data_IF_317530765674
#
_entry.id   IF_317530765674
#
_cell.length_a   1.000
_cell.length_b   1.000
_cell.length_c   1.000
_cell.angle_alpha   90.00
_cell.angle_beta   90.00
_cell.angle_gamma   90.00
#
_symmetry.space_group_name_H-M   'P 1'
#
loop_
_entity.id
_entity.type
_entity.pdbx_description
1 polymer ?
#
# COMPACT_ATOMS: atom_id res chain seq x y z
N UNK A 1 12.82 -4.03 60.37
CA UNK A 1 13.67 -4.37 59.81
C UNK A 1 14.24 -2.70 59.03
N UNK A 2 13.26 -2.18 58.55
CA UNK A 2 13.30 -0.27 58.08
C UNK A 2 13.52 0.09 58.73
N UNK A 3 13.69 0.28 60.15
CA UNK A 3 13.69 1.03 61.37
C UNK A 3 14.88 1.80 61.66
N UNK A 4 15.99 1.39 61.17
CA UNK A 4 17.68 1.29 61.19
C UNK A 4 18.53 1.54 60.43
N UNK A 5 17.65 2.30 59.36
CA UNK A 5 18.10 2.67 57.93
C UNK A 5 18.49 4.59 57.85
N UNK A 6 19.46 5.05 57.87
CA UNK A 6 19.87 6.33 57.81
C UNK A 6 18.62 6.80 56.70
N UNK A 7 18.59 8.28 56.76
CA UNK A 7 17.66 8.80 55.94
C UNK A 7 18.33 8.57 54.17
N UNK A 8 19.45 8.39 53.79
CA UNK A 8 20.16 8.17 52.84
C UNK A 8 19.56 6.77 52.41
N UNK A 9 20.22 5.93 53.24
CA UNK A 9 19.73 4.35 52.92
C UNK A 9 18.27 3.51 52.61
N UNK A 10 16.74 4.79 53.45
CA UNK A 10 15.78 4.60 53.12
C UNK A 10 15.59 5.03 52.05
N UNK A 11 16.12 5.97 51.61
CA UNK A 11 16.18 6.70 50.03
C UNK A 11 16.01 5.88 48.88
N UNK A 12 17.71 5.80 49.39
CA UNK A 12 18.01 4.54 48.30
C UNK A 12 17.35 3.07 48.05
N UNK A 13 17.11 2.34 49.45
CA UNK A 13 16.04 1.38 49.75
C UNK A 13 14.76 1.51 48.56
N UNK A 14 14.25 3.09 48.97
CA UNK A 14 12.86 3.54 48.25
C UNK A 14 12.93 3.61 46.63
N UNK A 15 14.18 3.97 45.98
CA UNK A 15 14.39 4.13 45.12
C UNK A 15 14.92 3.34 44.21
N UNK A 16 15.34 2.12 44.60
CA UNK A 16 15.73 0.55 43.56
C UNK A 16 14.58 0.23 42.72
N UNK A 17 13.38 -0.03 43.17
CA UNK A 17 12.33 -0.37 43.14
C UNK A 17 11.55 0.70 41.55
N UNK A 18 11.86 1.81 41.96
CA UNK A 18 11.21 2.92 40.83
C UNK A 18 12.46 2.92 39.61
N UNK A 19 13.81 2.70 40.20
CA UNK A 19 14.79 2.49 38.98
C UNK A 19 14.60 1.04 38.01
N UNK A 20 13.87 -0.32 38.69
CA UNK A 20 14.10 -1.46 38.32
C UNK A 20 12.65 -1.05 37.51
N UNK A 21 11.51 -0.30 37.80
CA UNK A 21 10.65 -0.23 36.85
C UNK A 21 10.86 0.48 35.98
N UNK A 22 11.88 2.06 35.71
CA UNK A 22 12.51 2.62 34.76
C UNK A 22 13.43 1.91 33.85
N UNK A 23 14.25 0.78 34.22
CA UNK A 23 14.83 0.03 33.31
C UNK A 23 13.95 -0.67 32.76
N UNK A 24 12.97 -1.58 33.36
CA UNK A 24 12.22 -2.52 32.84
C UNK A 24 11.29 -1.79 31.32
N UNK A 25 11.04 -0.44 32.11
CA UNK A 25 10.33 -0.09 30.39
C UNK A 25 11.03 0.59 29.46
N UNK A 26 12.15 0.95 29.79
CA UNK A 26 13.39 1.50 28.45
C UNK A 26 13.85 0.00 28.17
N UNK A 27 13.80 -1.12 28.51
CA UNK A 27 14.49 -2.17 28.27
C UNK A 27 13.80 -3.44 27.46
N UNK A 28 12.31 -3.61 28.51
CA UNK A 28 11.36 -4.41 27.96
C UNK A 28 10.79 -4.05 26.12
N UNK A 29 10.62 -5.21 25.50
CA UNK A 29 10.43 -4.97 24.41
C UNK A 29 8.47 -4.77 24.27
N UNK A 30 8.07 -3.96 23.35
CA UNK A 30 7.17 -3.68 23.55
C UNK A 30 6.04 -4.07 22.34
N UNK A 31 4.50 -4.21 22.76
CA UNK A 31 3.81 -5.40 21.98
C UNK A 31 3.96 -4.49 20.58
N UNK A 32 4.57 -3.48 20.04
CA UNK A 32 4.35 -2.71 18.78
C UNK A 32 4.92 -3.12 17.53
N UNK A 33 4.19 -2.84 16.39
CA UNK A 33 4.79 -3.28 15.16
C UNK A 33 5.19 -1.60 14.25
N UNK A 34 6.63 -1.05 13.56
CA UNK A 34 6.23 -0.21 13.16
C UNK A 34 6.55 -0.41 11.61
N UNK A 35 5.49 0.25 10.72
CA UNK A 35 5.67 0.42 9.77
C UNK A 35 5.96 1.79 8.70
N UNK A 36 6.19 1.09 8.09
CA UNK A 36 6.85 2.60 6.80
C UNK A 36 6.93 2.33 5.22
N UNK A 37 6.61 3.23 4.46
CA UNK A 37 7.03 3.48 2.60
C UNK A 37 7.25 2.19 2.56
N UNK A 38 6.94 1.71 1.68
CA UNK A 38 7.54 -0.17 1.29
C UNK A 38 7.79 0.74 -0.40
N UNK A 39 8.30 -0.42 -1.39
CA UNK A 39 8.17 -0.70 -2.63
C UNK A 39 7.23 -0.13 -3.45
N UNK A 40 7.45 0.39 -4.25
CA UNK A 40 6.71 0.40 -5.69
C UNK A 40 6.85 -0.27 -6.49
N UNK A 41 5.46 -0.81 -7.58
CA UNK A 41 6.17 -1.27 -8.66
C UNK A 41 5.32 -1.04 -9.80
N UNK A 42 5.82 -0.85 -10.92
CA UNK A 42 4.90 -0.25 -12.18
C UNK A 42 4.71 -1.58 -13.15
N UNK A 43 3.16 -1.49 -12.86
CA UNK A 43 2.47 -2.20 -13.37
C UNK A 43 2.86 -2.80 -15.04
N UNK A 44 2.87 -1.49 -16.08
CA UNK A 44 3.08 -1.74 -17.12
C UNK A 44 4.41 -1.97 -17.72
N UNK A 45 5.85 -2.14 -16.56
CA UNK A 45 6.76 -2.59 -17.41
C UNK A 45 7.10 -3.96 -16.19
N UNK A 46 8.49 -4.13 -16.29
CA UNK A 46 8.92 -5.33 -15.76
C UNK A 46 9.63 -5.28 -13.93
N UNK A 47 9.32 -6.14 -13.00
CA UNK A 47 9.91 -6.57 -12.03
C UNK A 47 10.48 -7.55 -11.70
N UNK A 48 11.73 -7.51 -11.34
CA UNK A 48 13.25 -8.35 -11.22
C UNK A 48 13.70 -9.28 -12.26
N UNK A 49 12.99 -8.30 -13.57
CA UNK A 49 13.49 -9.16 -14.94
C UNK A 49 12.08 -10.07 -15.70
N UNK A 50 11.00 -9.76 -15.20
CA UNK A 50 9.62 -10.18 -15.23
C UNK A 50 8.83 -9.05 -15.56
N UNK A 51 8.37 -9.35 -16.46
CA UNK A 51 6.59 -8.39 -17.03
C UNK A 51 5.93 -8.73 -15.87
N UNK A 52 5.62 -7.71 -15.42
CA UNK A 52 4.26 -7.96 -14.49
C UNK A 52 3.27 -8.19 -15.02
N UNK A 53 2.42 -7.51 -15.89
CA UNK A 53 1.23 -8.09 -17.04
C UNK A 53 1.86 -8.42 -18.08
N UNK A 54 1.44 -10.01 -18.03
CA UNK A 54 1.73 -10.61 -19.80
C UNK A 54 0.04 -11.07 -20.15
N UNK A 55 -0.11 -10.53 -21.20
CA UNK A 55 -1.39 -10.91 -21.93
C UNK A 55 -0.88 -12.00 -23.31
N UNK A 56 -1.69 -12.84 -23.75
CA UNK A 56 -1.92 -13.48 -24.56
C UNK A 56 -3.42 -14.02 -25.31
N UNK A 57 -3.51 -14.25 -26.17
CA UNK A 57 -4.70 -14.28 -27.39
C UNK A 57 -5.36 -13.13 -27.43
N UNK A 58 -4.60 -11.83 -27.39
CA UNK A 58 -5.30 -10.40 -27.83
C UNK A 58 -3.98 -9.68 -28.44
N UNK A 59 -3.88 -8.72 -29.43
CA UNK A 59 -2.98 -7.87 -29.65
C UNK A 59 -2.50 -6.75 -28.27
N UNK A 60 -1.55 -6.37 -27.67
CA UNK A 60 -1.34 -5.92 -26.98
C UNK A 60 -0.25 -4.17 -27.78
N UNK A 61 -0.45 -3.53 -26.91
CA UNK A 61 0.00 -1.89 -26.95
C UNK A 61 0.85 -2.03 -26.01
N UNK A 62 2.26 -1.19 -27.44
CA UNK A 62 3.26 -0.20 -26.16
C UNK A 62 2.58 0.69 -25.74
N UNK A 63 3.28 0.91 -24.32
CA UNK A 63 2.76 2.27 -23.58
C UNK A 63 3.45 2.76 -22.97
N UNK A 64 3.22 4.23 -22.45
CA UNK A 64 4.36 5.22 -21.94
C UNK A 64 3.90 5.62 -20.49
N UNK A 65 4.91 6.03 -19.73
CA UNK A 65 4.38 6.66 -18.45
C UNK A 65 5.00 5.33 -17.82
N UNK A 66 4.05 5.11 -16.44
CA UNK A 66 4.13 3.94 -15.42
C UNK A 66 2.62 4.39 -14.64
N UNK A 67 2.53 3.19 -14.14
CA UNK A 67 1.06 2.72 -13.52
C UNK A 67 1.90 2.09 -11.89
N UNK A 68 2.03 2.90 -10.96
CA UNK A 68 2.85 2.57 -10.05
C UNK A 68 1.65 1.97 -8.54
N UNK A 69 1.54 0.69 -8.38
CA UNK A 69 1.40 0.66 -7.26
C UNK A 69 2.07 0.61 -6.14
N UNK A 70 1.99 0.53 -4.54
CA UNK A 70 2.49 0.82 -3.47
C UNK A 70 2.11 -0.03 -2.61
N UNK A 71 3.72 -0.20 -1.77
CA UNK A 71 3.23 -1.04 -0.39
C UNK A 71 3.71 -0.80 0.68
N UNK A 72 3.34 -1.09 2.06
CA UNK A 72 3.84 -0.27 3.18
C UNK A 72 4.81 -1.85 3.58
N UNK A 73 6.02 -1.39 4.33
CA UNK A 73 7.02 -2.32 5.18
C UNK A 73 6.41 -2.64 6.51
N UNK A 74 6.66 -3.45 7.14
CA UNK A 74 6.46 -3.44 8.72
C UNK A 74 7.57 -4.64 9.45
N UNK A 75 8.03 -4.05 10.40
CA UNK A 75 9.00 -4.68 11.27
C UNK A 75 8.34 -6.24 11.86
N UNK A 76 9.23 -6.46 11.34
CA UNK A 76 9.18 -8.56 11.28
C UNK A 76 8.59 -8.87 12.84
N UNK A 77 8.07 -10.08 13.14
CA UNK A 77 7.37 -10.52 13.77
C UNK A 77 7.99 -10.59 14.91
N UNK A 78 9.52 -11.31 14.96
CA UNK A 78 10.26 -11.13 15.87
C UNK A 78 11.42 -9.56 16.56
N UNK A 79 11.01 -8.85 15.88
CA UNK A 79 11.74 -7.54 15.55
C UNK A 79 11.54 -6.63 17.03
N UNK A 80 12.92 -6.44 17.49
CA UNK A 80 12.12 -5.74 19.66
C UNK A 80 11.99 -4.10 19.07
N UNK A 81 10.78 -3.74 19.17
CA UNK A 81 10.83 -2.30 18.98
C UNK A 81 10.74 -1.89 20.42
N UNK A 82 11.87 -0.62 20.73
CA UNK A 82 12.14 -0.07 22.23
C UNK A 82 11.20 0.82 21.89
N UNK A 83 10.92 1.74 23.20
CA UNK A 83 10.49 2.89 23.79
C UNK A 83 10.67 3.95 22.97
N UNK A 84 12.32 4.20 22.88
CA UNK A 84 12.78 5.23 21.92
C UNK A 84 12.70 4.99 20.45
N UNK A 85 12.02 3.77 19.88
CA UNK A 85 11.75 3.90 18.56
C UNK A 85 10.27 4.35 18.17
N UNK A 86 9.39 3.99 19.57
CA UNK A 86 8.09 4.68 19.50
C UNK A 86 8.13 5.82 19.96
N UNK A 87 8.91 6.90 20.17
CA UNK A 87 9.38 8.30 20.82
C UNK A 87 10.08 8.87 19.53
N UNK A 88 10.76 8.47 18.74
CA UNK A 88 11.56 8.84 17.68
C UNK A 88 10.11 8.83 16.60
N UNK A 89 9.26 7.32 16.44
CA UNK A 89 8.24 7.87 15.23
C UNK A 89 7.25 8.87 15.24
N UNK A 90 6.86 9.36 16.71
CA UNK A 90 6.30 10.27 16.69
C UNK A 90 6.63 11.45 16.21
N UNK A 91 7.35 11.88 15.79
CA UNK A 91 8.26 12.90 14.89
C UNK A 91 8.24 13.21 13.80
N UNK A 92 8.18 11.68 13.05
CA UNK A 92 8.20 11.32 11.85
C UNK A 92 7.00 11.04 10.72
N UNK A 93 6.79 11.40 9.70
CA UNK A 93 5.79 11.44 8.73
C UNK A 93 5.61 10.07 7.79
N UNK A 94 6.89 9.51 8.06
CA UNK A 94 6.96 8.17 7.66
C UNK A 94 6.77 7.03 8.08
N UNK A 95 6.50 7.25 10.05
CA UNK A 95 6.38 5.90 10.19
C UNK A 95 5.06 5.83 10.60
N UNK A 96 4.67 4.44 11.32
CA UNK A 96 3.51 5.01 11.69
C UNK A 96 4.09 3.28 12.97
N UNK A 97 3.23 3.76 13.89
CA UNK A 97 3.13 2.80 15.38
C UNK A 97 2.27 1.98 15.35
N UNK A 98 1.90 0.59 15.14
CA UNK A 98 0.64 -0.44 15.07
C UNK A 98 0.60 -1.27 16.33
N UNK A 99 -0.09 -1.55 16.69
CA UNK A 99 -0.28 -2.87 17.73
C UNK A 99 0.31 -3.68 17.13
N UNK A 100 0.59 -4.94 17.58
CA UNK A 100 1.75 -5.88 16.56
C UNK A 100 0.48 -6.90 16.16
N UNK A 101 -0.73 -7.31 17.00
CA UNK A 101 -1.99 -7.95 16.75
C UNK A 101 -2.90 -7.46 15.59
N UNK A 102 -2.19 -6.41 15.63
CA UNK A 102 -2.98 -5.26 14.13
C UNK A 102 -2.19 -5.68 12.86
N UNK A 103 -0.94 -6.32 12.92
CA UNK A 103 -0.02 -6.62 11.63
C UNK A 103 0.08 -8.31 11.46
N UNK A 104 0.46 -8.75 13.00
CA UNK A 104 0.52 -10.65 13.19
C UNK A 104 -0.83 -10.53 13.84
N UNK A 105 -1.85 -10.81 13.59
CA UNK A 105 -2.75 -11.53 14.09
C UNK A 105 -2.29 -12.37 14.82
N UNK A 106 -2.55 -12.73 16.51
CA UNK A 106 -1.95 -13.45 17.14
C UNK A 106 -2.78 -15.04 16.41
N UNK A 107 -1.85 -16.16 17.01
CA UNK A 107 -2.47 -17.82 16.53
C UNK A 107 -2.63 -18.12 15.47
N UNK A 108 -1.66 -17.61 14.53
CA UNK A 108 -0.77 -18.01 13.20
C UNK A 108 0.51 -18.19 13.22
N UNK A 109 0.61 -18.79 12.32
CA UNK A 109 2.12 -19.05 12.38
C UNK A 109 2.64 -18.00 10.81
N UNK A 110 4.02 -17.58 10.93
CA UNK A 110 4.24 -17.01 9.47
C UNK A 110 3.96 -17.97 8.52
N UNK A 111 4.24 -19.25 8.46
CA UNK A 111 3.64 -19.88 7.02
C UNK A 111 2.26 -19.59 6.70
N UNK A 112 1.33 -19.86 7.67
CA UNK A 112 -0.06 -19.10 7.41
C UNK A 112 -0.18 -17.77 6.92
N UNK A 113 0.09 -16.90 7.28
CA UNK A 113 0.05 -15.83 7.06
C UNK A 113 0.49 -15.32 5.39
N UNK A 114 1.65 -16.11 5.39
CA UNK A 114 2.20 -16.33 3.95
C UNK A 114 1.30 -16.98 2.61
N UNK A 115 0.64 -17.75 3.05
CA UNK A 115 -0.55 -18.54 2.49
C UNK A 115 -1.90 -17.91 2.27
N UNK A 116 -1.59 -17.61 3.57
CA UNK A 116 -3.04 -16.68 3.47
C UNK A 116 -2.64 -14.90 2.62
N UNK A 117 -1.75 -14.55 2.65
CA UNK A 117 -1.53 -13.52 1.61
C UNK A 117 -1.38 -14.17 0.75
N UNK A 118 -0.61 -14.79 -0.39
CA UNK A 118 -0.55 -15.23 -1.54
C UNK A 118 -2.10 -15.87 -2.18
N UNK A 119 -2.33 -16.41 -1.31
CA UNK A 119 -4.11 -17.11 -1.78
C UNK A 119 -5.09 -15.19 -1.80
N UNK A 120 -5.04 -14.58 -0.42
CA UNK A 120 -5.66 -13.45 -1.11
C UNK A 120 -4.97 -12.48 -2.35
N UNK A 121 -3.40 -12.51 -2.65
CA UNK A 121 -3.14 -11.67 -3.69
C UNK A 121 -3.67 -12.42 -5.31
N UNK A 122 -3.65 -13.47 -4.83
CA UNK A 122 -4.22 -14.36 -6.36
C UNK A 122 -5.48 -13.84 -6.37
N UNK A 123 -6.78 -14.19 -5.43
CA UNK A 123 -7.79 -13.74 -5.39
C UNK A 123 -7.71 -11.93 -5.79
N UNK A 124 -7.02 -11.59 -5.45
CA UNK A 124 -6.92 -9.52 -6.06
C UNK A 124 -6.81 -9.65 -7.55
N UNK A 125 -5.83 -10.41 -8.05
CA UNK A 125 -5.33 -10.79 -8.94
C UNK A 125 -6.38 -11.56 -10.54
N UNK A 126 -7.29 -12.07 -9.72
CA UNK A 126 -8.22 -12.80 -10.86
C UNK A 126 -9.13 -11.63 -11.05
N UNK A 127 -9.53 -11.00 -9.57
CA UNK A 127 -10.79 -10.16 -9.25
C UNK A 127 -10.25 -9.13 -10.36
N UNK A 128 -8.87 -8.69 -10.60
CA UNK A 128 -8.54 -7.60 -10.80
C UNK A 128 -8.77 -8.21 -12.77
N UNK A 129 -8.13 -9.02 -13.10
CA UNK A 129 -8.54 -9.63 -14.89
C UNK A 129 -9.92 -9.50 -15.31
N UNK A 130 -10.91 -9.86 -14.19
CA UNK A 130 -11.79 -10.12 -14.19
C UNK A 130 -12.78 -8.45 -14.71
N UNK A 131 -12.34 -7.88 -13.69
CA UNK A 131 -13.02 -6.24 -13.78
C UNK A 131 -12.60 -5.87 -15.33
N UNK A 132 -11.42 -5.65 -15.54
CA UNK A 132 -10.31 -5.29 -16.92
C UNK A 132 -11.20 -5.69 -17.92
N UNK A 133 -11.65 -7.31 -18.14
CA UNK A 133 -11.85 -8.14 -19.43
C UNK A 133 -13.42 -7.43 -19.28
N UNK A 134 -14.66 -7.66 -18.09
CA UNK A 134 -15.55 -7.05 -18.05
C UNK A 134 -15.91 -5.27 -18.52
N UNK A 135 -14.71 -5.09 -17.91
CA UNK A 135 -15.16 -3.49 -19.36
C UNK A 135 -14.31 -3.57 -20.30
N UNK A 136 -13.61 -3.98 -20.69
CA UNK A 136 -13.92 -4.30 -22.38
C UNK A 136 -14.60 -4.85 -22.78
N UNK A 137 -15.74 -5.69 -22.10
CA UNK A 137 -16.61 -6.83 -22.87
C UNK A 137 -15.70 -7.72 -23.58
N UNK A 138 -14.79 -8.16 -22.53
CA UNK A 138 -13.80 -9.38 -23.87
C UNK A 138 -14.23 -10.83 -22.69
N UNK A 139 -14.06 -11.57 -23.39
CA UNK A 139 -14.45 -13.25 -22.87
C UNK A 139 -13.21 -13.58 -22.25
N UNK A 140 -12.91 -14.18 -21.02
CA UNK A 140 -12.04 -14.95 -20.48
C UNK A 140 -11.55 -15.86 -21.05
N UNK A 141 -12.18 -16.35 -22.27
CA UNK A 141 -11.82 -18.03 -22.79
C UNK A 141 -10.93 -17.15 -24.24
N UNK A 142 -10.98 -15.89 -24.43
CA UNK A 142 -10.05 -15.22 -25.59
C UNK A 142 -9.09 -15.02 -25.38
N UNK A 143 -8.89 -14.48 -23.64
CA UNK A 143 -7.65 -13.59 -23.43
C UNK A 143 -7.45 -14.19 -22.13
N UNK A 144 -6.26 -14.27 -22.73
CA UNK A 144 -5.10 -15.00 -20.86
C UNK A 144 -4.58 -13.79 -20.07
N UNK A 145 -4.87 -13.83 -19.39
CA UNK A 145 -3.69 -12.79 -18.54
C UNK A 145 -3.53 -13.30 -17.33
N UNK A 146 -2.18 -13.00 -17.11
CA UNK A 146 -0.69 -13.33 -15.98
C UNK A 146 -0.22 -12.01 -15.68
N UNK A 147 -0.72 -12.83 -14.13
CA UNK A 147 0.34 -11.71 -13.32
C UNK A 147 0.86 -11.64 -12.60
N UNK A 148 2.42 -11.17 -12.63
CA UNK A 148 3.78 -11.60 -11.71
C UNK A 148 4.03 -10.51 -11.08
N UNK A 149 4.09 -10.60 -9.70
CA UNK A 149 4.76 -9.77 -9.21
C UNK A 149 5.45 -10.56 -7.39
N UNK A 150 6.72 -9.94 -7.79
CA UNK A 150 7.08 -10.63 -6.92
C UNK A 150 7.61 -10.14 -4.91
N UNK A 151 6.94 -10.63 -4.10
CA UNK A 151 7.47 -10.01 -2.46
C UNK A 151 6.57 -8.52 -2.31
N UNK A 152 5.55 -9.22 -2.67
CA UNK A 152 3.96 -8.07 -2.76
C UNK A 152 3.08 -8.91 -2.22
N UNK A 153 2.70 -8.38 -1.00
CA UNK A 153 1.23 -9.07 -0.36
C UNK A 153 0.23 -8.22 -0.01
N UNK A 154 -1.35 -9.37 -0.09
CA UNK A 154 -2.27 -8.20 0.32
C UNK A 154 -2.95 -7.22 -1.31
N UNK A 155 -4.75 -7.44 -1.16
CA UNK A 155 -5.38 -6.77 -2.29
C UNK A 155 -4.88 -5.93 -3.15
N UNK A 156 -4.22 -4.65 -2.21
CA UNK A 156 -4.48 -3.26 -2.16
C UNK A 156 -3.98 -2.84 -3.53
N UNK A 157 -3.35 -3.63 -4.35
CA UNK A 157 -3.01 -3.55 -5.90
C UNK A 157 -3.83 -4.18 -7.11
N UNK A 158 -5.32 -4.22 -7.03
CA UNK A 158 -6.21 -4.71 -7.67
C UNK A 158 -6.55 -3.64 -8.85
N UNK A 159 -6.95 -2.60 -8.78
CA UNK A 159 -7.14 -1.13 -9.06
C UNK A 159 -5.90 -1.13 -10.39
N UNK A 160 -4.51 -1.29 -9.54
CA UNK A 160 -3.54 -0.37 -10.09
C UNK A 160 -3.62 -1.89 -11.58
N UNK A 161 -3.47 -3.12 -11.10
CA UNK A 161 -3.77 -4.73 -12.16
C UNK A 161 -4.74 -4.20 -13.36
N UNK A 162 -5.89 -4.00 -12.93
CA UNK A 162 -6.85 -3.69 -13.80
C UNK A 162 -6.42 -2.73 -14.35
N UNK A 163 -6.53 -1.69 -14.23
CA UNK A 163 -5.65 -0.40 -15.14
C UNK A 163 -4.60 -0.82 -16.16
N UNK A 164 -3.60 -1.09 -15.70
CA UNK A 164 -2.45 -1.89 -16.37
C UNK A 164 -3.01 -2.50 -17.83
N UNK A 165 -4.17 -3.44 -17.03
CA UNK A 165 -4.43 -4.45 -18.14
C UNK A 165 -5.34 -3.74 -19.24
N UNK A 166 -5.92 -2.72 -18.92
CA UNK A 166 -7.07 -1.59 -20.04
C UNK A 166 -5.78 -0.90 -20.85
N UNK A 167 -5.05 -0.54 -20.27
CA UNK A 167 -3.88 0.14 -20.90
C UNK A 167 -3.12 -0.77 -21.89
N UNK A 168 -2.97 -2.09 -21.35
CA UNK A 168 -2.08 -2.69 -22.28
C UNK A 168 -3.17 -3.48 -23.75
N UNK A 169 -4.22 -3.29 -23.44
CA UNK A 169 -5.26 -3.90 -24.34
C UNK A 169 -6.04 -2.66 -25.12
N UNK A 170 -6.39 -1.28 -25.11
CA UNK A 170 -7.06 -0.93 -25.39
C UNK A 170 -6.81 1.17 -24.97
N UNK A 171 -5.81 0.82 -24.04
CA UNK A 171 -5.55 2.34 -23.47
C UNK A 171 -6.51 3.67 -22.84
N UNK A 172 -6.51 4.59 -23.42
CA UNK A 172 -6.98 5.38 -22.62
C UNK A 172 -8.81 5.10 -24.16
N UNK A 173 -8.73 4.49 -24.66
CA UNK A 173 -10.24 4.12 -25.74
C UNK A 173 -9.99 5.14 -26.51
N UNK A 174 -9.31 5.50 -27.05
CA UNK A 174 -8.96 6.74 -28.18
C UNK A 174 -7.44 6.57 -29.10
N UNK A 175 -7.04 5.22 -28.24
CA UNK A 175 -5.30 5.23 -28.83
C UNK A 175 -4.47 5.66 -28.63
N UNK A 176 -4.52 6.10 -27.47
CA UNK A 176 -3.75 7.06 -26.42
C UNK A 176 -3.10 6.02 -25.26
N UNK A 177 -2.26 6.51 -24.13
CA UNK A 177 -1.98 5.82 -23.30
C UNK A 177 -2.84 6.04 -22.07
N UNK A 178 -3.28 5.44 -20.78
CA UNK A 178 -3.99 6.07 -19.85
C UNK A 178 -2.91 6.57 -18.58
N UNK A 179 -1.72 6.98 -19.06
CA UNK A 179 -1.02 7.66 -18.33
C UNK A 179 -0.40 8.43 -18.95
N UNK A 180 -0.82 9.27 -19.71
CA UNK A 180 -0.46 10.26 -20.99
C UNK A 180 1.57 10.57 -20.40
N UNK A 181 2.09 9.66 -20.38
CA UNK A 181 3.08 9.67 -20.39
C UNK A 181 3.89 9.95 -18.88
N UNK A 182 2.80 10.00 -17.80
CA UNK A 182 3.02 10.63 -15.99
C UNK A 182 3.84 9.04 -15.86
N UNK A 183 4.26 9.36 -14.64
CA UNK A 183 4.18 8.59 -13.23
C UNK A 183 3.08 8.58 -12.45
N UNK A 184 2.09 7.76 -12.35
CA UNK A 184 0.69 7.97 -11.48
C UNK A 184 1.09 6.60 -10.94
N UNK A 185 0.73 6.86 -9.10
CA UNK A 185 0.94 5.72 -8.69
C UNK A 185 -0.53 5.44 -7.56
N UNK A 186 -1.22 4.47 -7.30
CA UNK A 186 -2.30 4.49 -6.19
C UNK A 186 -1.83 2.91 -5.26
N UNK A 187 -3.33 3.19 -4.84
CA UNK A 187 -3.90 2.02 -4.02
C UNK A 187 -5.53 1.65 -4.46
N UNK A 188 -5.88 0.53 -3.80
CA UNK A 188 -7.19 0.32 -4.09
C UNK A 188 -7.34 -1.44 -4.17
N UNK A 189 -8.09 -2.25 -3.59
CA UNK A 189 -9.01 -3.35 -3.99
C UNK A 189 -9.84 -3.08 -4.96
N UNK A 190 -10.24 -4.05 -6.01
CA UNK A 190 -11.21 -4.12 -6.96
C UNK A 190 -12.02 -5.19 -7.12
N UNK A 191 -13.09 -5.08 -7.19
CA UNK A 191 -14.39 -6.41 -7.10
C UNK A 191 -14.56 -6.24 -8.88
N UNK A 192 -15.19 -7.38 -9.26
CA UNK A 192 -15.22 -7.99 -10.39
C UNK A 192 -15.96 -6.72 -11.37
N UNK A 193 -17.08 -6.57 -10.70
CA UNK A 193 -17.66 -5.29 -11.12
C UNK A 193 -17.15 -4.08 -11.43
N UNK A 194 -16.08 -3.78 -10.87
CA UNK A 194 -15.32 -2.58 -10.67
C UNK A 194 -15.73 -1.87 -9.75
N UNK A 195 -16.06 -2.23 -8.71
CA UNK A 195 -16.13 -1.26 -7.80
C UNK A 195 -14.84 -1.36 -7.09
N UNK A 196 -14.47 -0.17 -6.58
CA UNK A 196 -12.78 0.24 -5.68
C UNK A 196 -13.56 0.10 -4.19
N UNK A 197 -12.55 -0.74 -3.53
CA UNK A 197 -12.51 -0.87 -2.39
C UNK A 197 -11.41 -0.56 -1.39
N UNK A 198 -11.66 -0.30 0.00
CA UNK A 198 -10.73 0.42 0.87
C UNK A 198 -9.74 -0.44 0.91
N UNK A 199 -8.48 0.38 1.56
CA UNK A 199 -7.20 -0.04 1.96
C UNK A 199 -6.47 -0.10 2.99
N UNK A 200 -5.53 -0.20 3.90
CA UNK A 200 -4.85 0.45 4.91
C UNK A 200 -3.64 0.84 4.27
N UNK A 201 -2.89 2.11 5.75
CA UNK A 201 -1.74 2.36 5.08
C UNK A 201 -1.53 3.43 3.74
N UNK A 202 -2.20 4.06 3.64
CA UNK A 202 -2.62 5.15 2.94
C UNK A 202 -1.70 6.05 2.93
N UNK A 203 -1.47 6.61 4.18
CA UNK A 203 -0.35 8.02 4.15
C UNK A 203 1.04 7.44 3.52
N UNK A 204 1.39 6.63 4.30
CA UNK A 204 2.67 6.17 4.22
C UNK A 204 2.86 5.33 2.65
N UNK A 205 2.02 4.71 1.69
CA UNK A 205 1.81 4.93 0.60
C UNK A 205 2.01 5.65 -0.49
N UNK A 206 1.32 7.06 0.07
CA UNK A 206 1.71 8.11 -0.81
C UNK A 206 3.00 8.85 -0.31
N UNK A 207 3.84 8.86 0.36
CA UNK A 207 5.23 9.05 0.50
C UNK A 207 5.92 7.90 0.09
N UNK A 208 5.27 6.69 -0.50
CA UNK A 208 6.24 6.03 -1.33
C UNK A 208 6.21 6.30 -2.94
N UNK A 209 4.51 6.62 -3.04
CA UNK A 209 4.50 7.19 -4.28
C UNK A 209 5.52 8.22 -4.60
N UNK A 210 5.30 9.18 -4.05
CA UNK A 210 5.93 10.50 -3.76
C UNK A 210 7.69 10.34 -4.06
N UNK A 211 7.81 9.49 -3.14
CA UNK A 211 9.48 9.10 -3.30
C UNK A 211 9.68 8.62 -4.90
N UNK A 212 9.20 7.73 -5.38
CA UNK A 212 9.74 6.93 -6.58
C UNK A 212 8.99 7.57 -7.94
N UNK A 213 8.83 9.14 -7.34
CA UNK A 213 8.73 10.07 -8.60
C UNK A 213 7.00 10.32 -9.07
N UNK A 214 6.15 9.49 -8.25
CA UNK A 214 4.69 9.90 -8.81
C UNK A 214 4.03 10.91 -8.42
N UNK A 215 3.39 11.62 -9.51
CA UNK A 215 2.74 13.01 -9.51
C UNK A 215 1.37 13.02 -9.22
N UNK A 216 1.08 11.90 -9.82
CA UNK A 216 -0.40 11.87 -8.99
C UNK A 216 -1.00 10.32 -8.79
N UNK A 217 -1.82 9.76 -7.47
CA UNK A 217 -2.01 8.91 -6.76
C UNK A 217 -3.75 8.87 -6.78
N UNK A 218 -3.73 7.56 -7.39
CA UNK A 218 -5.43 6.74 -7.06
C UNK A 218 -5.71 6.47 -5.88
N UNK A 219 -6.48 7.00 -4.48
CA UNK A 219 -6.79 6.62 -3.73
C UNK A 219 -8.14 6.69 -3.30
N UNK A 220 -8.79 5.46 -3.09
CA UNK A 220 -10.20 5.05 -2.48
C UNK A 220 -10.44 6.15 -2.36
N UNK A 221 -11.72 6.58 -2.37
CA UNK A 221 -12.41 7.66 -1.63
C UNK A 221 -12.61 7.38 -0.56
N UNK A 222 -12.77 6.50 0.41
CA UNK A 222 -13.34 6.11 1.80
C UNK A 222 -11.85 6.94 2.91
N UNK A 223 -10.78 6.90 2.02
CA UNK A 223 -9.10 6.95 2.82
C UNK A 223 -8.74 8.51 2.38
N UNK A 224 -9.76 9.49 2.28
CA UNK A 224 -8.94 10.76 1.47
C UNK A 224 -8.38 11.31 2.60
N UNK A 225 -9.29 11.32 3.61
CA UNK A 225 -8.67 12.02 4.83
C UNK A 225 -7.45 11.32 5.59
N UNK A 226 -7.01 10.17 5.30
CA UNK A 226 -6.00 9.27 5.59
C UNK A 226 -5.12 9.95 5.13
N UNK A 227 -4.89 10.04 3.57
CA UNK A 227 -4.37 10.40 2.81
C UNK A 227 -3.97 12.00 2.52
N UNK A 228 -4.63 12.71 3.16
CA UNK A 228 -4.48 14.27 2.94
C UNK A 228 -3.56 14.36 4.43
N UNK A 229 -3.76 13.55 5.15
CA UNK A 229 -3.39 13.91 6.96
C UNK A 229 -1.82 14.34 6.97
N UNK A 230 -1.01 13.03 5.91
CA UNK A 230 0.63 13.21 5.86
C UNK A 230 0.78 13.24 4.19
N UNK A 231 0.02 14.56 3.27
CA UNK A 231 0.07 14.27 1.99
C UNK A 231 1.70 14.94 1.63
N UNK A 232 2.16 14.28 0.86
CA UNK A 232 3.17 14.93 0.34
C UNK A 232 3.83 15.99 -1.11
N UNK A 233 4.07 17.15 -0.87
CA UNK A 233 4.25 18.16 -1.28
C UNK A 233 3.98 17.30 -3.13
N UNK A 234 2.83 18.63 -4.14
CA UNK A 234 2.75 18.12 -5.17
C UNK A 234 2.75 16.91 -5.68
N UNK A 235 2.10 16.23 -4.97
CA UNK A 235 1.35 14.76 -5.09
C UNK A 235 0.48 15.59 -5.35
N UNK A 236 -1.00 14.89 -6.65
CA UNK A 236 -2.32 15.21 -6.32
C UNK A 236 -3.13 13.68 -6.67
N UNK A 237 -3.87 14.10 -5.37
CA UNK A 237 -4.53 12.89 -4.76
C UNK A 237 -5.82 13.08 -5.57
N UNK A 238 -6.34 11.89 -6.44
CA UNK A 238 -7.69 11.85 -7.31
C UNK A 238 -8.77 10.64 -6.25
N UNK A 239 -9.82 10.93 -5.51
CA UNK A 239 -10.43 9.95 -5.08
C UNK A 239 -11.32 8.80 -5.86
N UNK A 240 -11.11 7.70 -6.05
CA UNK A 240 -11.48 6.28 -6.84
C UNK A 240 -12.80 5.73 -6.01
N UNK A 241 -13.85 5.64 -6.56
CA UNK A 241 -15.01 4.41 -5.89
C UNK A 241 -15.35 3.39 -6.86
N UNK A 242 -14.81 3.25 -8.54
CA UNK A 242 -15.10 2.60 -9.25
C UNK A 242 -14.02 2.70 -10.28
N UNK A 243 -13.75 1.91 -11.40
CA UNK A 243 -12.89 1.72 -12.52
C UNK A 243 -13.39 2.71 -13.29
N UNK A 244 -14.29 2.96 -13.33
CA UNK A 244 -14.85 3.83 -14.45
C UNK A 244 -15.34 5.31 -14.04
N UNK A 245 -14.75 5.43 -12.32
CA UNK A 245 -14.48 6.60 -12.48
C UNK A 245 -12.72 7.17 -12.33
N UNK A 246 -12.12 6.11 -12.08
CA UNK A 246 -11.05 6.25 -12.08
C UNK A 246 -10.09 6.37 -13.49
N UNK A 247 -11.03 5.31 -14.51
CA UNK A 247 -10.33 5.56 -15.88
C UNK A 247 -10.72 7.30 -16.52
N UNK A 248 -12.24 7.97 -15.86
CA UNK A 248 -12.64 8.65 -16.26
C UNK A 248 -11.80 9.86 -16.22
N UNK A 249 -11.13 10.37 -15.25
CA UNK A 249 -10.64 10.91 -14.24
C UNK A 249 -8.96 11.00 -14.72
N UNK A 250 -8.52 9.39 -15.18
CA UNK A 250 -7.25 9.68 -15.79
C UNK A 250 -7.28 10.30 -17.30
N UNK A 251 -8.14 9.97 -18.08
CA UNK A 251 -8.23 10.61 -19.36
C UNK A 251 -8.76 12.12 -19.46
N UNK A 252 -9.95 12.26 -18.11
CA UNK A 252 -9.55 13.20 -18.11
C UNK A 252 -8.09 15.06 -17.99
N UNK A 253 -7.74 14.02 -16.93
CA UNK A 253 -5.85 14.91 -16.73
C UNK A 253 -5.10 14.61 -17.77
N UNK A 254 -5.63 13.36 -18.66
CA UNK A 254 -4.27 13.74 -19.81
C UNK A 254 -5.26 14.47 -21.32
N UNK A 255 -6.01 14.31 -21.58
CA UNK A 255 -6.46 15.47 -21.95
C UNK A 255 -7.04 16.96 -21.74
N UNK A 256 -6.93 16.98 -20.77
CA UNK A 256 -6.91 18.27 -20.02
C UNK A 256 -8.79 19.06 -20.42
N UNK A 257 -9.29 17.65 -20.02
CA UNK A 257 -10.76 18.02 -20.44
C UNK A 257 -11.68 17.64 -19.35
N UNK A 258 -12.86 18.10 -18.70
CA UNK A 258 -13.02 17.64 -17.58
C UNK A 258 -12.77 18.28 -16.40
N UNK A 259 -13.30 17.84 -15.68
CA UNK A 259 -12.66 17.77 -14.14
C UNK A 259 -12.24 16.67 -13.94
N UNK A 260 -10.62 17.06 -13.46
CA UNK A 260 -10.74 15.55 -12.80
C UNK A 260 -10.69 15.98 -10.81
N UNK A 261 -11.26 14.76 -10.25
CA UNK A 261 -11.58 15.36 -8.72
C UNK A 261 -10.24 14.93 -7.91
N UNK A 262 -10.90 15.97 -6.58
CA UNK A 262 -9.45 15.67 -5.80
C UNK A 262 -10.13 15.29 -4.03
N UNK A 263 -9.33 14.45 -3.59
CA UNK A 263 -9.31 14.82 -2.22
C UNK A 263 -8.91 16.62 -1.71
#
# INVERSE_FOLDING_TARGET
MLSRLTRPQALAVCALPVVALVATALFAPLPFALAQPGMTANVLGANKGAEVITISGAKTRATSGQLRMTTIEATGPDTHVSLGDVFDSWFRTDRAVMPHDAVYPSGQSVKEIEKHNTAQMKESQDAATEAALNYLKLGNDKVEVTLKLADVGGPSAGLLFTLGIIDKLDGDGAGGDLTGGRTIAGTGTIDADGTVGAVGGVALKTQAAKRDGATVFLVPEEECSDAKAELPKGLRLIPVTSLKGAMSALTALESGKGSVPAC
#
